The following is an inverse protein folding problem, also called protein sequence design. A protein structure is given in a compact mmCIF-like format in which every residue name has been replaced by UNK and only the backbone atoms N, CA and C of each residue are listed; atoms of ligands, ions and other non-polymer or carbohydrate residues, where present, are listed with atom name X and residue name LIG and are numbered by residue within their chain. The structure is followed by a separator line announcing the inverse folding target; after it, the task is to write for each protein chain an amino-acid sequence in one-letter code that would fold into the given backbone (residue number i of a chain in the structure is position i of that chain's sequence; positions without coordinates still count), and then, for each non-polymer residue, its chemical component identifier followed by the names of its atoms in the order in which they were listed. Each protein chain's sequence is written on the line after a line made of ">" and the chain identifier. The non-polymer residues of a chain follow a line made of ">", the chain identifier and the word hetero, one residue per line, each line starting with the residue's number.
data_IF_566985203324
#
_entry.id   IF_566985203324
#
_cell.length_a   1.000
_cell.length_b   1.000
_cell.length_c   1.000
_cell.angle_alpha   90.00
_cell.angle_beta   90.00
_cell.angle_gamma   90.00
#
_symmetry.space_group_name_H-M   'P 1'
#
loop_
_entity.id
_entity.type
_entity.pdbx_description
1 polymer ?
#
# COMPACT_ATOMS: atom_id res chain seq x y z
N UNK A 1 5.08 23.38 4.12
CA UNK A 1 4.43 21.92 4.55
C UNK A 1 3.25 22.96 5.12
N UNK A 2 3.43 23.79 6.46
CA UNK A 2 2.45 23.90 7.68
C UNK A 2 1.45 25.07 6.78
N UNK A 3 1.83 26.09 5.95
CA UNK A 3 1.37 26.80 5.08
C UNK A 3 0.18 25.85 3.77
N UNK A 4 0.52 24.60 3.81
CA UNK A 4 -0.10 24.19 2.79
C UNK A 4 -1.36 23.03 3.13
N UNK A 5 -0.82 22.98 4.63
CA UNK A 5 -2.00 21.86 5.75
C UNK A 5 -1.08 20.78 5.84
N UNK A 6 -0.35 20.39 5.28
CA UNK A 6 0.79 19.22 5.00
C UNK A 6 0.50 18.44 6.48
N UNK A 7 -0.28 17.54 7.07
CA UNK A 7 0.26 16.94 8.64
C UNK A 7 1.74 16.30 8.45
N UNK A 8 2.90 16.66 8.71
CA UNK A 8 4.23 16.76 8.63
C UNK A 8 4.26 15.43 9.76
N UNK A 9 3.56 15.45 10.67
CA UNK A 9 3.57 14.95 11.59
C UNK A 9 3.49 13.22 11.25
N UNK A 10 2.45 12.84 10.28
CA UNK A 10 2.50 12.42 9.62
C UNK A 10 3.28 11.73 8.00
N UNK A 11 3.43 12.67 7.17
CA UNK A 11 3.68 12.80 6.12
C UNK A 11 5.20 13.65 6.30
N UNK A 12 6.53 12.20 6.39
CA UNK A 12 7.75 12.75 6.87
C UNK A 12 8.30 13.11 5.25
N UNK A 13 9.72 14.10 5.16
CA UNK A 13 10.38 14.48 4.37
C UNK A 13 10.51 13.13 2.93
N UNK A 14 10.63 11.94 3.58
CA UNK A 14 10.52 10.74 2.88
C UNK A 14 9.30 10.79 1.86
N UNK A 15 8.53 10.77 2.44
CA UNK A 15 6.93 10.84 1.80
C UNK A 15 6.48 11.51 0.75
N UNK A 16 6.97 12.73 1.06
CA UNK A 16 6.91 14.06 -0.10
C UNK A 16 7.92 13.62 -0.90
N UNK A 17 8.97 13.16 -0.84
CA UNK A 17 10.11 12.95 -1.64
C UNK A 17 9.63 12.04 -2.82
N UNK A 18 8.55 10.92 -2.60
CA UNK A 18 8.35 9.55 -3.15
C UNK A 18 6.83 10.69 -4.04
N UNK A 19 6.24 10.94 -3.39
CA UNK A 19 5.06 11.82 -4.25
C UNK A 19 5.55 12.57 -5.39
N UNK A 20 6.48 13.97 -4.84
CA UNK A 20 6.90 14.70 -5.55
C UNK A 20 7.21 14.16 -6.70
N UNK A 21 8.19 13.09 -6.76
CA UNK A 21 8.90 12.30 -7.70
C UNK A 21 7.82 11.33 -8.55
N UNK A 22 7.48 10.92 -7.82
CA UNK A 22 5.84 10.26 -8.49
C UNK A 22 5.17 11.42 -9.40
N UNK A 23 4.76 12.74 -9.36
CA UNK A 23 4.30 13.48 -9.80
C UNK A 23 5.11 14.10 -11.32
N UNK A 24 6.18 14.22 -10.94
CA UNK A 24 7.16 14.40 -11.88
C UNK A 24 7.07 13.22 -12.95
N UNK A 25 7.07 11.94 -12.62
CA UNK A 25 6.93 11.15 -13.67
C UNK A 25 5.25 11.12 -14.83
N UNK A 26 4.42 11.09 -13.70
CA UNK A 26 2.78 11.68 -14.01
C UNK A 26 2.97 12.97 -15.20
N UNK A 27 3.45 13.72 -15.02
CA UNK A 27 3.70 15.11 -15.70
C UNK A 27 4.77 14.92 -16.94
N UNK A 28 5.25 13.48 -17.35
CA UNK A 28 6.02 13.40 -18.24
C UNK A 28 7.46 13.82 -18.03
N UNK A 29 8.28 14.01 -17.06
CA UNK A 29 9.44 14.24 -16.78
C UNK A 29 10.48 12.35 -16.53
N UNK A 30 11.42 12.31 -17.03
CA UNK A 30 12.44 11.39 -17.61
C UNK A 30 12.78 10.53 -15.75
N UNK A 31 13.02 9.37 -15.88
CA UNK A 31 12.95 8.75 -14.77
C UNK A 31 14.82 9.36 -13.99
N UNK A 32 15.51 9.55 -15.40
CA UNK A 32 17.21 9.89 -15.26
C UNK A 32 17.06 11.47 -14.82
N UNK A 33 16.49 12.25 -14.82
CA UNK A 33 16.64 13.49 -14.57
C UNK A 33 15.80 13.46 -13.09
N UNK A 34 14.95 12.79 -12.93
CA UNK A 34 14.59 12.90 -11.47
C UNK A 34 15.40 12.19 -10.51
N UNK A 35 16.30 11.14 -10.88
CA UNK A 35 17.32 10.41 -10.51
C UNK A 35 18.30 11.58 -10.23
N UNK A 36 18.91 12.48 -11.08
CA UNK A 36 19.95 13.41 -10.97
C UNK A 36 19.21 14.67 -10.07
N UNK A 37 17.91 14.53 -10.42
CA UNK A 37 17.56 15.61 -9.41
C UNK A 37 17.45 15.52 -7.65
N UNK A 38 17.10 14.21 -7.43
CA UNK A 38 17.07 13.45 -6.19
C UNK A 38 18.63 13.12 -5.96
N UNK A 39 19.48 13.00 -6.64
CA UNK A 39 20.53 12.40 -6.22
C UNK A 39 20.65 10.90 -6.08
N UNK A 40 20.40 10.23 -6.68
CA UNK A 40 19.93 8.71 -6.87
C UNK A 40 20.98 8.29 -7.76
N UNK A 41 21.74 7.02 -7.63
CA UNK A 41 22.10 6.44 -9.01
C UNK A 41 21.30 5.54 -9.73
N UNK A 42 21.41 6.18 -11.03
CA UNK A 42 21.41 5.55 -12.33
C UNK A 42 21.07 3.93 -12.29
N UNK A 43 22.40 3.36 -12.09
CA UNK A 43 22.78 2.51 -11.61
C UNK A 43 21.95 1.35 -11.22
N UNK A 44 20.93 2.07 -10.13
CA UNK A 44 20.13 1.72 -9.17
C UNK A 44 18.74 1.32 -10.03
N UNK A 45 17.85 0.56 -9.41
CA UNK A 45 16.03 0.31 -9.23
C UNK A 45 15.27 1.01 -8.35
N UNK A 46 16.54 1.87 -7.57
CA UNK A 46 15.70 2.75 -5.65
C UNK A 46 14.69 3.18 -6.19
N UNK A 47 14.38 4.15 -6.99
CA UNK A 47 13.44 4.81 -7.28
C UNK A 47 12.08 4.09 -7.67
N UNK A 48 12.50 3.16 -8.58
CA UNK A 48 11.56 2.40 -9.01
C UNK A 48 10.94 1.62 -8.14
N UNK A 49 11.10 0.93 -7.48
CA UNK A 49 11.13 -0.09 -6.85
C UNK A 49 10.23 0.84 -5.24
N UNK A 50 11.01 1.36 -4.80
CA UNK A 50 11.00 2.04 -3.40
C UNK A 50 9.86 3.10 -3.29
N UNK A 51 9.97 4.19 -4.74
CA UNK A 51 9.87 5.52 -4.43
C UNK A 51 8.63 5.84 -5.42
N UNK A 52 8.80 5.27 -6.60
CA UNK A 52 8.00 5.78 -8.03
C UNK A 52 6.30 5.06 -7.23
N UNK A 53 5.48 5.68 -7.16
CA UNK A 53 3.97 5.22 -6.74
C UNK A 53 2.90 5.85 -7.43
N UNK A 54 2.85 5.50 -8.70
CA UNK A 54 1.52 6.43 -9.78
C UNK A 54 0.58 5.79 -8.76
N UNK A 55 -0.43 7.01 -9.22
CA UNK A 55 -2.16 7.16 -8.46
C UNK A 55 -2.84 6.30 -9.38
N UNK A 56 -2.78 6.32 -11.01
CA UNK A 56 -3.55 5.59 -12.13
C UNK A 56 -2.90 4.47 -11.85
N UNK A 57 -2.37 3.68 -11.26
CA UNK A 57 -2.36 2.05 -10.70
C UNK A 57 -3.73 1.19 -11.12
N UNK A 58 -4.15 1.66 -12.27
CA UNK A 58 -5.28 0.43 -12.51
C UNK A 58 -4.37 -1.18 -12.60
N UNK A 59 -4.50 -1.13 -11.18
CA UNK A 59 -3.91 -2.53 -10.74
C UNK A 59 -4.65 -3.79 -11.65
N UNK A 60 -3.28 -4.56 -11.99
CA UNK A 60 -4.52 -6.14 -12.40
C UNK A 60 -5.08 -5.88 -11.18
N UNK A 61 -4.80 -5.88 -9.94
CA UNK A 61 -5.50 -6.11 -8.77
C UNK A 61 -7.10 -5.75 -8.51
N UNK A 62 -7.22 -4.21 -9.08
CA UNK A 62 -8.65 -3.12 -9.23
C UNK A 62 -9.30 -4.39 -10.19
N UNK A 63 -8.69 -4.25 -11.46
CA UNK A 63 -9.22 -5.11 -12.44
C UNK A 63 -9.62 -6.44 -11.90
N UNK A 64 -9.26 -6.94 -11.22
CA UNK A 64 -9.61 -8.05 -10.67
C UNK A 64 -10.57 -8.39 -9.78
N UNK A 65 -10.42 -7.91 -9.12
CA UNK A 65 -11.62 -7.42 -7.96
C UNK A 65 -12.92 -6.95 -8.99
N UNK A 66 -12.74 -5.98 -9.87
CA UNK A 66 -14.01 -5.59 -9.96
C UNK A 66 -14.96 -7.01 -10.80
N UNK A 67 -13.58 -7.50 -11.90
CA UNK A 67 -13.98 -8.76 -12.43
C UNK A 67 -15.09 -9.64 -11.45
N UNK A 68 -14.41 -9.97 -10.00
CA UNK A 68 -14.60 -10.73 -9.44
C UNK A 68 -16.53 -10.23 -8.58
N UNK A 69 -15.75 -8.97 -8.44
CA UNK A 69 -17.66 -8.21 -8.20
C UNK A 69 -18.35 -7.43 -8.68
N UNK A 70 -18.08 -7.58 -10.31
CA UNK A 70 -19.10 -7.03 -11.47
C UNK A 70 -20.60 -7.77 -11.27
N UNK A 71 -20.41 -8.96 -11.39
CA UNK A 71 -21.21 -9.95 -11.28
C UNK A 71 -22.77 -9.60 -10.61
N UNK A 72 -23.19 -8.25 -9.31
CA UNK A 72 -23.61 -8.28 -8.51
C UNK A 72 -24.75 -7.12 -9.03
N UNK A 73 -25.24 -7.86 -10.09
CA UNK A 73 -26.55 -7.13 -11.10
C UNK A 73 -27.54 -8.07 -9.79
N UNK A 74 -28.14 -7.70 -8.83
CA UNK A 74 -29.38 -7.24 -8.41
C UNK A 74 -30.36 -8.63 -8.38
N UNK A 75 -29.81 -9.70 -8.09
CA UNK A 75 -30.53 -11.12 -7.97
C UNK A 75 -30.54 -11.02 -6.10
N UNK A 76 -31.43 -10.28 -5.82
CA UNK A 76 -32.14 -10.47 -4.08
C UNK A 76 -33.22 -10.60 -4.40
N UNK A 77 -33.31 -12.31 -4.07
CA UNK A 77 -34.56 -12.88 -3.76
C UNK A 77 -34.72 -13.77 -3.03
N UNK A 78 -34.70 -13.05 -1.60
CA UNK A 78 -35.60 -13.52 -0.68
C UNK A 78 -35.22 -15.03 0.28
N UNK A 79 -34.81 -15.29 1.46
CA UNK A 79 -35.03 -16.21 2.20
C UNK A 79 -33.62 -17.40 2.90
N UNK A 80 -33.31 -16.78 3.62
CA UNK A 80 -32.93 -17.73 4.78
C UNK A 80 -32.18 -16.78 5.94
N UNK A 81 -32.33 -16.63 7.08
CA UNK A 81 -31.99 -15.86 7.92
C UNK A 81 -30.63 -16.94 8.52
N UNK A 82 -29.39 -17.04 8.02
CA UNK A 82 -28.31 -17.70 8.61
C UNK A 82 -27.62 -17.00 9.97
N UNK A 83 -27.57 -17.66 10.90
CA UNK A 83 -27.58 -16.93 12.03
C UNK A 83 -25.67 -17.04 12.17
N UNK A 84 -25.00 -16.23 12.38
CA UNK A 84 -23.32 -16.03 12.21
C UNK A 84 -22.86 -16.60 13.71
N UNK A 85 -22.74 -18.12 13.61
CA UNK A 85 -21.77 -18.71 15.00
C UNK A 85 -20.51 -18.21 14.32
N UNK A 86 -20.26 -17.42 15.74
CA UNK A 86 -18.67 -16.92 15.82
C UNK A 86 -17.60 -17.87 16.35
N UNK A 87 -17.18 -18.19 15.24
CA UNK A 87 -16.00 -18.84 15.41
C UNK A 87 -14.75 -18.27 16.11
N UNK A 88 -14.36 -18.77 17.51
CA UNK A 88 -13.49 -18.37 18.49
C UNK A 88 -12.18 -19.06 18.51
N UNK A 89 -11.16 -18.12 17.49
CA UNK A 89 -9.56 -18.85 17.42
C UNK A 89 -9.03 -18.86 19.03
N UNK A 90 -8.45 -19.79 19.49
CA UNK A 90 -7.75 -19.57 21.11
C UNK A 90 -6.48 -19.84 20.51
N UNK A 91 -5.76 -19.14 20.52
CA UNK A 91 -4.54 -19.25 20.61
C UNK A 91 -3.24 -19.48 21.79
N UNK A 92 -3.12 -20.77 21.99
CA UNK A 92 -1.87 -20.83 22.92
C UNK A 92 -0.37 -20.61 22.99
N UNK A 93 -0.23 -20.26 23.28
CA UNK A 93 1.47 -19.69 23.20
C UNK A 93 2.40 -20.62 24.05
N UNK A 94 3.17 -21.11 23.46
CA UNK A 94 4.13 -22.26 24.43
C UNK A 94 5.34 -21.34 24.73
N UNK A 95 5.45 -21.25 25.91
CA UNK A 95 6.91 -20.48 26.66
C UNK A 95 7.84 -21.60 26.41
N UNK A 96 8.55 -21.26 25.93
CA UNK A 96 10.60 -22.15 25.81
C UNK A 96 10.80 -22.51 27.61
N UNK A 97 10.65 -23.38 28.40
CA UNK A 97 11.40 -23.61 29.21
C UNK A 97 13.21 -23.63 29.51
N UNK A 98 13.74 -22.03 29.58
CA UNK A 98 15.17 -22.66 29.99
C UNK A 98 15.18 -22.41 31.33
N UNK A 99 15.49 -23.88 32.07
CA UNK A 99 16.35 -23.76 33.57
C UNK A 99 17.89 -23.99 33.04
N UNK A 100 18.36 -22.77 33.45
CA UNK A 100 19.66 -23.40 34.28
C UNK A 100 19.67 -22.38 35.49
N UNK A 101 19.56 -23.80 36.61
CA UNK A 101 20.09 -23.46 38.02
C UNK A 101 21.52 -22.41 37.91
N UNK A 102 22.03 -21.86 38.98
CA UNK A 102 23.19 -21.69 39.78
C UNK A 102 24.35 -22.52 39.47
#
# INVERSE_FOLDING_TARGET
>A
MERAEIATKVYKPHSLRSASSTKAVEMGQSISDIKDHANWSHQTKTFEKYYYKPTAQENKSTNIVNSIFSFTDNHTTLGDVAESTKIVVRSSNNQMLTKRSR
#
